data_IF_012890141566
#
_entry.id   IF_012890141566
#
_cell.length_a   1.000
_cell.length_b   1.000
_cell.length_c   1.000
_cell.angle_alpha   90.00
_cell.angle_beta   90.00
_cell.angle_gamma   90.00
#
_symmetry.space_group_name_H-M   'P 1'
#
loop_
_entity.id
_entity.type
_entity.pdbx_description
1 polymer ?
#
# COMPACT_ATOMS: atom_id res chain seq x y z
N UNK A 1 32.53 -3.23 19.73
CA UNK A 1 31.30 -1.66 19.35
C UNK A 1 32.53 -1.82 18.15
N UNK A 2 31.63 -1.85 16.63
CA UNK A 2 32.05 -1.62 15.65
C UNK A 2 32.03 -0.65 14.66
N UNK A 3 33.46 0.49 14.62
CA UNK A 3 33.23 1.88 14.03
C UNK A 3 32.68 1.27 12.75
N UNK A 4 32.03 2.41 12.22
CA UNK A 4 31.85 2.50 10.85
C UNK A 4 30.88 1.32 9.87
N UNK A 5 29.50 1.31 10.54
CA UNK A 5 28.10 0.81 9.63
C UNK A 5 27.45 1.90 9.02
N UNK A 6 27.75 2.09 7.77
CA UNK A 6 27.37 3.05 6.79
C UNK A 6 25.59 3.18 7.61
N UNK A 7 25.08 4.44 7.19
CA UNK A 7 23.74 4.36 7.85
C UNK A 7 22.88 3.47 6.21
N UNK A 8 21.88 2.97 7.00
CA UNK A 8 21.18 1.75 5.93
C UNK A 8 20.35 2.51 5.40
N UNK A 9 20.00 2.06 4.01
CA UNK A 9 19.02 2.79 3.20
C UNK A 9 18.10 1.84 3.68
N UNK A 10 16.92 2.76 3.82
CA UNK A 10 15.46 2.51 3.69
C UNK A 10 14.51 2.63 2.77
N UNK A 11 14.30 1.46 2.41
CA UNK A 11 12.87 1.52 1.28
C UNK A 11 11.79 0.62 1.90
N UNK A 12 10.53 1.74 1.81
CA UNK A 12 9.78 1.92 2.26
C UNK A 12 8.77 1.60 0.79
N UNK A 13 7.44 0.56 0.85
CA UNK A 13 6.59 0.07 0.07
C UNK A 13 5.21 0.59 0.62
N UNK A 14 4.33 0.97 0.04
CA UNK A 14 3.23 0.75 0.73
C UNK A 14 2.00 1.04 -0.75
N UNK A 15 0.95 -0.53 -0.26
CA UNK A 15 0.04 -0.83 -1.06
C UNK A 15 -1.57 -0.74 -0.62
N UNK A 16 -2.03 -0.12 -1.25
CA UNK A 16 -3.48 -0.35 -0.18
C UNK A 16 -4.57 -0.84 -1.75
N UNK A 17 -5.22 -2.38 -1.13
CA UNK A 17 -6.26 -3.26 -1.19
C UNK A 17 -7.52 -3.12 -0.81
N UNK A 18 -8.48 -2.84 -1.87
CA UNK A 18 -9.72 -2.91 -1.57
C UNK A 18 -10.60 -4.33 -1.87
N UNK A 19 -11.02 -4.75 -0.84
CA UNK A 19 -11.92 -6.12 -1.10
C UNK A 19 -13.53 -5.76 -0.34
N UNK A 20 -14.13 -6.18 -1.17
CA UNK A 20 -15.72 -6.29 -1.27
C UNK A 20 -16.43 -7.23 -0.04
N UNK A 21 -17.00 -7.05 1.11
CA UNK A 21 -17.18 -7.95 1.86
C UNK A 21 -18.63 -8.19 1.73
N UNK A 22 -19.92 -7.52 0.91
CA UNK A 22 -20.96 -7.33 1.09
C UNK A 22 -21.67 -6.15 1.65
N UNK A 23 -22.90 -6.19 1.72
CA UNK A 23 -23.95 -5.24 2.42
C UNK A 23 -23.28 -3.86 2.68
N UNK A 24 -23.00 -3.33 2.02
CA UNK A 24 -22.21 -1.81 1.98
C UNK A 24 -20.98 -1.62 2.81
N UNK A 25 -20.41 -2.91 2.73
CA UNK A 25 -19.15 -2.98 4.11
C UNK A 25 -17.99 -3.37 2.71
N UNK A 26 -16.74 -2.87 3.44
CA UNK A 26 -15.75 -3.12 2.52
C UNK A 26 -14.80 -2.92 3.15
N UNK A 27 -13.53 -3.50 2.91
CA UNK A 27 -12.47 -4.15 3.33
C UNK A 27 -11.21 -3.35 3.12
N UNK A 28 -10.72 -2.58 3.38
CA UNK A 28 -9.43 -1.80 2.84
C UNK A 28 -7.98 -2.52 3.91
N UNK A 29 -6.89 -2.76 3.34
CA UNK A 29 -5.84 -3.73 3.87
C UNK A 29 -4.75 -2.92 2.96
N UNK A 30 -4.34 -2.00 4.37
CA UNK A 30 -3.02 -1.35 4.14
C UNK A 30 -2.02 -1.99 4.01
N UNK A 31 -1.03 -2.55 2.94
CA UNK A 31 -0.01 -3.11 3.15
C UNK A 31 0.97 -2.36 3.12
N UNK A 32 2.28 -2.50 4.32
CA UNK A 32 3.57 -1.78 4.58
C UNK A 32 4.07 -2.77 3.99
N UNK A 33 5.54 -2.37 3.63
CA UNK A 33 7.15 -3.08 3.91
C UNK A 33 7.68 -2.12 4.00
N UNK A 34 8.71 -2.58 4.98
CA UNK A 34 9.71 -1.74 5.10
C UNK A 34 11.44 -2.73 5.26
N UNK A 35 11.88 -2.09 4.58
CA UNK A 35 13.43 -2.47 4.10
C UNK A 35 14.79 -1.89 4.65
N UNK A 36 15.51 -2.29 5.49
CA UNK A 36 17.27 -1.67 5.35
C UNK A 36 17.94 -2.53 5.10
N UNK A 37 18.76 -2.03 4.06
CA UNK A 37 20.03 -2.31 3.03
C UNK A 37 21.19 -1.47 4.05
N UNK A 38 22.20 -2.39 3.95
CA UNK A 38 23.43 -2.20 4.08
C UNK A 38 24.43 -2.75 2.67
N UNK A 39 25.09 -1.60 1.58
CA UNK A 39 25.35 -1.98 0.57
C UNK A 39 24.48 -3.43 -0.10
N UNK A 40 24.92 -4.54 -0.05
CA UNK A 40 23.84 -5.91 -0.97
C UNK A 40 23.21 -6.37 0.39
N UNK A 41 23.17 -6.04 1.76
CA UNK A 41 22.99 -7.01 2.62
C UNK A 41 21.33 -6.88 3.38
N UNK A 42 20.37 -7.24 3.00
CA UNK A 42 19.09 -6.78 4.05
C UNK A 42 19.68 -6.98 5.66
N UNK A 43 19.70 -6.02 6.26
CA UNK A 43 20.00 -6.22 8.07
C UNK A 43 18.63 -6.60 8.32
N UNK A 44 17.27 -6.02 7.86
CA UNK A 44 16.04 -5.98 8.30
C UNK A 44 15.13 -5.76 7.43
N UNK A 45 13.89 -6.58 7.41
CA UNK A 45 12.49 -6.45 6.70
C UNK A 45 11.20 -6.93 7.56
N UNK A 46 9.94 -5.96 7.26
CA UNK A 46 9.20 -5.52 8.17
C UNK A 46 7.92 -5.51 6.73
N UNK A 47 6.99 -6.80 7.09
CA UNK A 47 5.78 -6.47 6.43
C UNK A 47 4.52 -6.68 7.17
N UNK A 48 3.79 -5.39 7.10
CA UNK A 48 2.56 -5.34 7.75
C UNK A 48 1.24 -5.42 6.63
N UNK A 49 0.35 -6.05 7.14
CA UNK A 49 -0.78 -5.96 6.49
C UNK A 49 -1.94 -5.65 7.14
N UNK A 50 -2.57 -3.95 7.78
CA UNK A 50 -3.38 -3.63 8.57
C UNK A 50 -4.76 -3.05 7.24
N UNK A 51 -5.78 -4.08 8.28
CA UNK A 51 -6.77 -3.99 7.58
C UNK A 51 -7.77 -3.48 8.32
N UNK A 52 -9.13 -2.97 7.77
CA UNK A 52 -10.32 -2.45 8.66
C UNK A 52 -11.37 -2.37 7.15
N UNK A 53 -12.64 -2.60 8.05
CA UNK A 53 -13.69 -2.65 7.27
C UNK A 53 -15.05 -1.52 7.76
N UNK A 54 -15.08 -0.86 6.59
CA UNK A 54 -15.62 -0.07 6.38
C UNK A 54 -16.90 0.28 5.88
N UNK A 55 -18.50 0.72 6.45
CA UNK A 55 -19.39 0.96 5.73
C UNK A 55 -19.69 1.86 4.66
N UNK A 56 -19.88 1.96 3.59
CA UNK A 56 -19.94 3.03 2.75
C UNK A 56 -21.33 2.81 2.49
N UNK A 57 -22.51 3.78 2.64
CA UNK A 57 -23.86 3.99 2.35
C UNK A 57 -23.89 5.78 1.67
N UNK A 58 -24.82 5.50 1.08
CA UNK A 58 -25.25 6.02 0.37
C UNK A 58 -23.95 7.65 -0.13
N UNK A 59 -23.14 7.13 -0.82
CA UNK A 59 -22.35 8.31 -0.99
C UNK A 59 -22.27 7.77 -3.07
N UNK A 60 -21.67 9.02 -3.64
CA UNK A 60 -21.59 8.13 -5.09
C UNK A 60 -20.58 7.67 -5.42
N UNK A 61 -20.44 7.29 -6.55
CA UNK A 61 -19.04 6.04 -7.03
C UNK A 61 -17.89 7.02 -6.89
N UNK A 62 -17.94 7.83 -7.23
CA UNK A 62 -16.51 8.68 -7.12
C UNK A 62 -15.93 8.96 -6.01
N UNK A 63 -16.56 9.29 -4.83
CA UNK A 63 -16.48 9.84 -4.16
C UNK A 63 -16.15 9.06 -2.98
N UNK A 64 -16.58 7.50 -3.14
CA UNK A 64 -16.65 6.31 -2.45
C UNK A 64 -15.23 5.69 -2.65
N UNK A 65 -15.14 5.57 -3.81
CA UNK A 65 -13.25 5.52 -4.29
C UNK A 65 -12.37 6.40 -3.92
N UNK A 66 -12.74 7.23 -3.61
CA UNK A 66 -11.50 8.45 -3.18
C UNK A 66 -11.43 8.11 -1.38
N UNK A 67 -12.85 7.65 -1.34
CA UNK A 67 -12.87 7.50 0.57
C UNK A 67 -12.06 5.98 0.96
N UNK A 68 -12.49 4.75 -0.01
CA UNK A 68 -11.32 3.90 -0.15
C UNK A 68 -9.97 4.06 0.04
N UNK A 69 -9.42 4.95 -1.08
CA UNK A 69 -8.39 5.21 -1.82
C UNK A 69 -7.48 6.24 -0.83
N UNK A 70 -7.63 7.49 0.10
CA UNK A 70 -7.29 8.01 0.62
C UNK A 70 -7.79 8.25 2.03
N UNK A 71 -8.84 8.08 2.62
CA UNK A 71 -9.07 8.48 3.73
C UNK A 71 -9.06 6.73 4.60
N UNK A 72 -9.29 5.49 3.85
CA UNK A 72 -9.22 4.46 4.76
C UNK A 72 -8.14 3.83 5.00
N UNK A 73 -7.26 4.28 4.12
CA UNK A 73 -6.05 3.80 4.64
C UNK A 73 -5.16 4.66 5.65
N UNK A 74 -5.15 5.98 5.39
CA UNK A 74 -4.61 7.34 6.28
C UNK A 74 -5.79 6.91 7.61
N UNK A 75 -6.83 6.59 7.96
CA UNK A 75 -7.20 6.02 9.70
C UNK A 75 -6.30 4.58 9.77
N UNK A 76 -5.77 3.75 8.98
CA UNK A 76 -5.22 2.39 9.45
C UNK A 76 -3.14 2.49 9.47
N UNK A 77 -3.13 4.01 9.14
CA UNK A 77 -1.68 4.49 9.25
C UNK A 77 -1.20 4.16 10.30
N UNK A 78 -1.70 4.91 11.60
CA UNK A 78 -1.33 5.24 12.43
C UNK A 78 -1.02 3.69 13.65
N UNK A 79 -2.25 2.64 13.18
CA UNK A 79 -2.39 1.59 13.60
C UNK A 79 -1.09 0.99 12.67
N UNK A 80 -1.15 1.09 12.14
CA UNK A 80 0.80 0.33 11.17
C UNK A 80 1.94 1.03 11.41
N UNK A 81 1.71 2.12 11.66
CA UNK A 81 3.05 3.09 12.06
C UNK A 81 3.81 2.51 13.32
N UNK A 82 2.83 2.20 14.77
CA UNK A 82 3.13 1.77 15.83
C UNK A 82 3.44 0.23 15.61
N UNK A 83 2.44 -0.60 14.96
CA UNK A 83 3.15 -1.91 15.03
C UNK A 83 4.36 -1.90 14.48
N UNK A 84 4.51 -1.67 13.36
CA UNK A 84 6.39 -1.06 12.53
C UNK A 84 7.14 -1.40 13.73
N UNK A 85 6.50 -0.25 14.55
CA UNK A 85 7.69 0.17 15.24
C UNK A 85 8.06 -1.03 15.91
N UNK A 86 7.19 -1.09 17.05
CA UNK A 86 6.99 -2.08 18.17
C UNK A 86 7.48 -3.78 17.82
N UNK A 87 7.28 -4.17 16.58
CA UNK A 87 7.81 -5.07 15.91
C UNK A 87 9.27 -5.36 15.94
N UNK A 88 9.94 -4.00 15.45
CA UNK A 88 11.55 -3.56 14.95
C UNK A 88 11.79 -3.53 16.46
N UNK A 89 11.31 -3.22 17.52
CA UNK A 89 11.82 -2.88 19.00
C UNK A 89 12.07 -4.23 19.47
N UNK A 90 10.72 -5.27 19.59
CA UNK A 90 10.72 -6.55 19.72
C UNK A 90 11.89 -7.56 18.63
N UNK A 91 12.22 -6.97 17.95
CA UNK A 91 13.44 -7.98 16.86
C UNK A 91 15.05 -7.46 17.71
N UNK A 92 15.16 -6.70 18.48
CA UNK A 92 16.52 -5.49 18.70
C UNK A 92 16.63 -5.42 17.91
N UNK A 93 16.27 -4.41 16.84
CA UNK A 93 16.55 -3.08 16.08
C UNK A 93 16.35 -1.72 16.41
N UNK A 94 17.23 -0.99 15.67
CA UNK A 94 16.46 0.93 16.40
C UNK A 94 14.95 0.63 15.84
N UNK A 95 14.47 1.45 16.60
CA UNK A 95 12.93 2.13 16.62
C UNK A 95 12.95 2.70 14.61
N UNK A 96 11.88 2.36 13.96
CA UNK A 96 12.11 3.07 13.25
C UNK A 96 10.11 3.60 12.76
N UNK A 97 10.10 4.85 12.92
CA UNK A 97 9.03 5.49 12.60
C UNK A 97 8.28 5.58 11.19
N UNK A 98 7.35 5.33 10.74
CA UNK A 98 7.23 5.34 9.38
C UNK A 98 6.80 6.86 8.89
N UNK A 99 7.13 7.40 7.95
CA UNK A 99 7.19 9.27 7.88
C UNK A 99 5.67 9.20 7.16
N UNK A 100 4.96 10.39 7.65
CA UNK A 100 3.83 10.85 7.21
C UNK A 100 3.92 10.56 5.26
N UNK A 101 2.80 9.60 5.16
CA UNK A 101 2.26 9.25 3.57
C UNK A 101 1.21 10.12 3.16
N UNK A 102 1.54 10.81 1.90
CA UNK A 102 0.38 11.34 1.32
C UNK A 102 -0.27 10.53 0.36
N UNK A 103 -1.37 10.05 0.63
CA UNK A 103 -2.17 9.07 0.08
C UNK A 103 -3.28 9.91 -1.22
N UNK A 104 -3.33 10.82 -1.06
CA UNK A 104 -3.84 11.31 -2.45
C UNK A 104 -2.54 11.42 -3.58
N UNK A 105 -1.52 11.35 -3.67
CA UNK A 105 -0.19 11.14 -4.42
C UNK A 105 -0.58 9.58 -4.95
N UNK A 106 -0.61 8.84 -3.84
CA UNK A 106 -0.98 6.86 -4.35
C UNK A 106 -1.89 6.72 -5.01
N UNK A 107 -3.13 7.69 -4.57
CA UNK A 107 -4.48 7.49 -4.96
C UNK A 107 -4.46 7.79 -6.53
N UNK A 108 -3.51 8.96 -6.99
CA UNK A 108 -3.58 9.76 -8.03
C UNK A 108 -2.89 8.71 -8.95
N UNK A 109 -1.45 8.22 -8.66
CA UNK A 109 -0.58 7.65 -9.32
C UNK A 109 -1.26 6.00 -10.18
N UNK A 110 -1.64 5.30 -8.74
CA UNK A 110 -2.69 4.37 -9.08
C UNK A 110 -3.82 4.45 -10.02
N UNK A 111 -4.48 5.57 -10.27
CA UNK A 111 -5.45 5.48 -11.48
C UNK A 111 -4.40 5.94 -12.88
N UNK A 112 -3.14 6.88 -12.93
CA UNK A 112 -2.94 7.25 -13.64
C UNK A 112 -1.85 5.13 -14.25
N UNK A 113 -1.60 4.21 -13.45
CA UNK A 113 -1.34 2.98 -13.84
C UNK A 113 -2.38 2.44 -14.37
N UNK A 114 -3.60 2.17 -13.89
CA UNK A 114 -4.78 1.57 -14.41
C UNK A 114 -5.08 2.14 -15.68
N UNK A 115 -5.29 3.46 -16.48
CA UNK A 115 -5.50 3.94 -17.51
C UNK A 115 -3.82 3.65 -18.33
N UNK A 116 -2.77 3.59 -18.17
CA UNK A 116 -1.86 3.08 -19.20
C UNK A 116 -2.27 1.32 -19.33
N UNK A 117 -2.51 0.51 -18.51
CA UNK A 117 -2.84 -0.93 -18.93
C UNK A 117 -3.95 -1.08 -19.36
N UNK A 118 -5.13 -0.19 -19.75
CA UNK A 118 -5.92 -0.24 -20.16
C UNK A 118 -5.85 0.28 -21.86
N UNK A 119 -4.80 0.71 -21.96
CA UNK A 119 -4.36 1.30 -23.15
C UNK A 119 -3.16 0.46 -24.36
N UNK A 120 -2.62 -0.70 -23.32
CA UNK A 120 -1.90 -1.40 -23.80
C UNK A 120 -2.61 -2.89 -24.09
N UNK A 121 -3.86 -3.11 -24.26
CA UNK A 121 -4.48 -4.27 -24.21
C UNK A 121 -4.32 -4.20 -26.25
N UNK A 122 -3.42 -5.12 -26.93
CA UNK A 122 -4.22 -5.28 -28.24
C UNK A 122 -5.55 -5.48 -28.28
N UNK A 123 -5.77 -5.19 -29.37
CA UNK A 123 -7.41 -5.46 -30.07
C UNK A 123 -6.77 -6.30 -31.08
N UNK A 124 -7.79 -7.34 -30.51
CA UNK A 124 -7.68 -8.85 -31.20
C UNK A 124 -8.73 -8.57 -32.63
N UNK A 125 -8.31 -8.77 -33.82
CA UNK A 125 -9.08 -8.63 -34.86
C UNK A 125 -10.13 -9.30 -35.38
N UNK A 126 -11.04 -8.95 -35.44
CA UNK A 126 -12.69 -9.79 -35.75
C UNK A 126 -12.32 -11.27 -36.56
N UNK A 127 -12.02 -12.12 -36.17
CA UNK A 127 -11.93 -13.46 -36.77
C UNK A 127 -13.05 -13.65 -37.91
N UNK A 128 -12.29 -13.71 -39.38
CA UNK A 128 -13.34 -13.30 -40.55
C UNK A 128 -14.04 -14.92 -40.46
N UNK A 129 -15.78 -15.15 -40.34
CA UNK A 129 -16.39 -16.11 -40.53
C UNK A 129 -15.43 -16.42 -42.13
N UNK A 130 -14.86 -17.77 -42.27
CA UNK A 130 -14.88 -17.92 -43.63
C UNK A 130 -16.19 -19.38 -43.88
N UNK A 131 -17.24 -18.68 -44.75
CA UNK A 131 -18.29 -20.12 -44.94
C UNK A 131 -17.38 -20.93 -46.02
#
# INVERSE_FOLDING_TARGET
>A
MAPNAGNPTINLNLNTTVNDLGQDLKEVVLTVRVEAQLAEKTLWLAELQQAGAFGIRNIPPAEAQRLLGIFCPNYLLPYARQTISDLLLKGGFPPFLLPPVNFEVLFNRAAEEARQQQQNQPQQPPEASVS
#
